data_IF_862142996920
#
_entry.id   IF_862142996920
#
_cell.length_a   1.000
_cell.length_b   1.000
_cell.length_c   1.000
_cell.angle_alpha   90.00
_cell.angle_beta   90.00
_cell.angle_gamma   90.00
#
_symmetry.space_group_name_H-M   'P 1'
#
loop_
_entity.id
_entity.type
_entity.pdbx_description
1 polymer ?
#
# COMPACT_ATOMS: atom_id res chain seq x y z
N UNK A 1 13.33 3.78 -6.65
CA UNK A 1 12.72 4.88 -6.26
C UNK A 1 12.14 5.82 -7.50
N UNK A 2 11.01 5.86 -7.30
CA UNK A 2 10.64 7.26 -7.76
C UNK A 2 10.89 8.11 -7.06
N UNK A 3 11.27 9.33 -8.60
CA UNK A 3 12.00 10.33 -8.42
C UNK A 3 11.40 11.12 -7.32
N UNK A 4 11.07 11.78 -6.48
CA UNK A 4 10.50 12.84 -5.64
C UNK A 4 9.95 13.72 -6.14
N UNK A 5 8.62 14.13 -6.28
CA UNK A 5 7.56 15.17 -7.03
C UNK A 5 7.49 16.44 -6.60
N UNK A 6 7.94 17.59 -7.32
CA UNK A 6 7.50 18.78 -6.36
C UNK A 6 6.85 19.83 -7.37
N UNK A 7 5.97 20.37 -6.91
CA UNK A 7 4.77 21.30 -7.22
C UNK A 7 5.58 22.66 -7.03
N UNK A 8 5.62 23.69 -7.75
CA UNK A 8 6.30 24.81 -7.37
C UNK A 8 4.69 25.76 -8.37
N UNK A 9 3.90 26.77 -7.53
CA UNK A 9 2.94 27.61 -7.66
C UNK A 9 3.48 28.79 -7.52
N UNK A 10 3.19 29.40 -8.78
CA UNK A 10 3.71 30.68 -8.73
C UNK A 10 3.02 31.83 -9.57
N UNK A 11 2.55 33.02 -9.49
CA UNK A 11 1.98 33.54 -10.46
C UNK A 11 2.95 34.09 -12.07
N UNK A 12 4.50 34.65 -11.66
CA UNK A 12 5.45 34.65 -12.25
C UNK A 12 6.20 33.71 -12.80
N UNK A 13 5.89 33.57 -13.78
CA UNK A 13 6.72 32.55 -14.76
C UNK A 13 7.80 32.52 -14.61
N UNK A 14 8.46 33.82 -14.40
CA UNK A 14 10.29 34.05 -14.48
C UNK A 14 10.76 33.32 -13.37
N UNK A 15 9.96 33.42 -12.00
CA UNK A 15 10.46 32.16 -10.59
C UNK A 15 10.27 30.87 -11.28
N UNK A 16 9.01 30.61 -11.54
CA UNK A 16 8.96 29.14 -12.18
C UNK A 16 10.22 28.47 -12.76
N UNK A 17 10.25 29.78 -13.75
CA UNK A 17 11.25 28.78 -14.44
C UNK A 17 13.02 29.07 -13.99
N UNK A 18 13.03 29.69 -13.29
CA UNK A 18 14.25 29.77 -12.07
C UNK A 18 13.59 28.25 -11.22
N UNK A 19 12.93 28.07 -10.69
CA UNK A 19 13.01 26.67 -10.14
C UNK A 19 13.22 25.55 -10.97
N UNK A 20 12.73 25.37 -12.08
CA UNK A 20 13.19 24.78 -12.56
C UNK A 20 14.37 24.69 -13.47
N UNK A 21 15.14 25.20 -13.82
CA UNK A 21 16.24 25.63 -13.73
C UNK A 21 17.33 25.53 -12.29
N UNK A 22 16.82 25.44 -11.07
CA UNK A 22 17.58 24.93 -9.90
C UNK A 22 18.01 23.51 -9.95
N UNK A 23 16.80 23.02 -10.70
CA UNK A 23 16.64 21.65 -9.98
C UNK A 23 17.04 20.45 -11.45
N UNK A 24 17.10 21.19 -12.80
CA UNK A 24 17.02 20.64 -14.05
C UNK A 24 18.02 19.49 -13.99
N UNK A 25 19.37 19.44 -13.39
CA UNK A 25 20.27 17.89 -13.05
C UNK A 25 19.69 17.39 -11.51
N UNK A 26 18.82 17.38 -10.87
CA UNK A 26 18.47 16.88 -9.87
C UNK A 26 17.96 15.23 -10.02
N UNK A 27 17.83 14.47 -8.97
CA UNK A 27 16.39 12.99 -8.81
C UNK A 27 15.17 13.97 -8.70
N UNK A 28 14.91 15.16 -8.80
CA UNK A 28 13.79 15.80 -8.39
C UNK A 28 12.86 15.48 -10.25
N UNK A 29 11.28 15.08 -9.79
CA UNK A 29 10.47 15.88 -10.90
C UNK A 29 10.02 16.81 -10.36
N UNK A 30 9.89 17.84 -11.59
CA UNK A 30 9.55 19.30 -11.45
C UNK A 30 8.43 19.85 -11.86
N UNK A 31 7.18 20.20 -11.48
CA UNK A 31 6.36 20.77 -12.19
C UNK A 31 5.85 22.16 -11.32
N UNK A 32 5.02 22.63 -12.35
CA UNK A 32 4.22 23.90 -12.00
C UNK A 32 2.84 24.15 -12.43
N UNK A 33 2.78 25.23 -11.27
CA UNK A 33 1.42 26.11 -12.08
C UNK A 33 1.45 26.83 -11.57
N UNK A 34 0.70 28.32 -12.77
CA UNK A 34 0.81 29.84 -12.36
C UNK A 34 -0.29 29.93 -11.96
N UNK A 35 -1.01 29.28 -10.96
CA UNK A 35 -2.25 29.72 -10.35
C UNK A 35 -2.23 29.20 -9.44
N UNK A 36 -3.02 29.74 -7.99
CA UNK A 36 -3.64 29.05 -6.52
C UNK A 36 -4.28 27.36 -7.16
N UNK A 37 -5.33 27.89 -7.86
CA UNK A 37 -6.70 27.17 -8.30
C UNK A 37 -5.74 25.85 -9.50
N UNK A 38 -4.83 26.34 -10.27
CA UNK A 38 -3.91 25.29 -10.93
C UNK A 38 -3.52 24.54 -9.95
N UNK A 39 -2.55 25.15 -9.30
CA UNK A 39 -1.85 24.66 -8.70
C UNK A 39 -2.51 23.28 -7.24
N UNK A 40 -3.36 23.99 -6.69
CA UNK A 40 -4.60 23.43 -5.58
C UNK A 40 -5.07 22.05 -6.51
N UNK A 41 -5.55 22.00 -7.63
CA UNK A 41 -6.24 20.87 -8.99
C UNK A 41 -4.96 20.05 -8.88
N UNK A 42 -3.96 20.40 -9.41
CA UNK A 42 -2.62 19.58 -9.36
C UNK A 42 -2.14 18.59 -8.25
N UNK A 43 -2.07 19.54 -7.17
CA UNK A 43 -1.36 18.73 -5.77
C UNK A 43 -2.78 18.01 -5.03
N UNK A 44 -4.14 18.64 -5.53
CA UNK A 44 -5.35 17.34 -5.31
C UNK A 44 -5.11 15.90 -6.46
N UNK A 45 -5.09 16.19 -7.48
CA UNK A 45 -5.14 15.20 -8.23
C UNK A 45 -3.91 13.96 -8.48
N UNK A 46 -2.72 14.82 -8.14
CA UNK A 46 -1.46 14.21 -8.39
C UNK A 46 -0.68 13.76 -6.73
N UNK A 47 0.13 13.28 -6.94
CA UNK A 47 0.93 12.85 -6.47
C UNK A 47 2.22 13.32 -5.61
N UNK A 48 2.30 14.49 -5.05
CA UNK A 48 3.36 15.07 -4.78
C UNK A 48 3.75 15.40 -3.37
N UNK A 49 5.17 15.01 -3.66
CA UNK A 49 5.87 15.17 -2.31
C UNK A 49 5.67 16.03 -1.20
N UNK A 50 6.46 17.52 -2.77
CA UNK A 50 6.44 18.42 -2.13
C UNK A 50 5.38 19.94 -2.88
N UNK A 51 5.00 20.82 -2.40
CA UNK A 51 4.03 21.92 -2.85
C UNK A 51 5.11 23.21 -2.08
N UNK A 52 5.35 23.76 -3.31
CA UNK A 52 5.88 25.75 -3.01
C UNK A 52 5.20 26.28 -3.26
N UNK A 53 4.72 27.12 -2.68
CA UNK A 53 3.48 28.66 -3.12
C UNK A 53 4.09 29.40 -2.85
N UNK A 54 3.32 30.30 -3.47
CA UNK A 54 3.90 31.53 -3.21
C UNK A 54 2.66 32.33 -2.34
N UNK A 55 2.89 32.75 -1.50
CA UNK A 55 2.33 33.54 -0.73
C UNK A 55 0.46 34.46 -0.79
N UNK A 56 1.03 35.13 -1.98
CA UNK A 56 0.61 36.28 -2.74
C UNK A 56 0.34 35.81 -4.22
N UNK A 57 -0.75 35.68 -4.58
CA UNK A 57 -1.13 35.21 -6.05
C UNK A 57 -2.86 35.62 -6.22
N UNK A 58 -2.64 36.32 -7.69
CA UNK A 58 -4.26 36.61 -8.25
C UNK A 58 -5.18 35.29 -7.69
N UNK A 59 -6.29 35.99 -7.03
CA UNK A 59 -7.16 34.14 -6.74
C UNK A 59 -6.75 33.69 -5.90
N UNK A 60 -6.65 32.58 -5.60
CA UNK A 60 -6.39 31.35 -4.40
C UNK A 60 -4.73 31.72 -4.50
N UNK A 61 -4.25 32.00 -2.89
CA UNK A 61 -3.22 32.37 -2.35
C UNK A 61 -2.55 31.30 -1.68
N UNK A 62 -1.08 31.07 -1.16
CA UNK A 62 -0.94 30.10 -1.03
C UNK A 62 -1.53 29.41 0.39
N UNK A 63 -2.12 30.56 1.18
CA UNK A 63 -2.42 30.20 2.91
C UNK A 63 -3.44 29.48 2.30
N UNK A 64 -4.10 29.52 1.42
CA UNK A 64 -5.59 29.22 1.08
C UNK A 64 -4.92 27.76 0.63
N UNK A 65 -4.36 27.57 -0.52
CA UNK A 65 -3.55 26.24 -0.56
C UNK A 65 -3.06 25.47 -0.08
N UNK A 66 -2.36 25.88 1.59
CA UNK A 66 -1.76 25.12 2.43
C UNK A 66 -2.96 24.54 3.01
N UNK A 67 -3.70 25.36 3.29
CA UNK A 67 -5.36 25.09 4.55
C UNK A 67 -6.12 24.05 3.67
N UNK A 68 -6.47 23.98 2.42
CA UNK A 68 -7.23 23.03 1.95
C UNK A 68 -6.24 21.77 1.50
N UNK A 69 -5.11 21.77 1.20
CA UNK A 69 -3.82 20.89 1.08
C UNK A 69 -4.08 19.84 2.28
N UNK A 70 -4.02 20.53 3.21
CA UNK A 70 -3.89 19.94 5.17
C UNK A 70 -5.46 19.36 4.82
N UNK A 71 -6.43 19.99 4.27
CA UNK A 71 -7.76 19.08 4.77
C UNK A 71 -8.01 17.19 3.85
N UNK A 72 -7.04 17.59 2.82
CA UNK A 72 -7.00 16.17 1.45
C UNK A 72 -5.98 15.51 1.62
N UNK A 73 -4.90 16.23 1.68
CA UNK A 73 -3.89 15.66 1.36
C UNK A 73 -2.75 15.83 2.86
N UNK A 74 -3.19 15.64 3.70
CA UNK A 74 -2.08 16.03 4.99
C UNK A 74 -0.76 15.10 5.01
N UNK A 75 -0.39 14.44 4.04
CA UNK A 75 0.98 13.65 3.95
C UNK A 75 1.76 14.86 3.26
N UNK A 76 1.63 15.81 1.87
CA UNK A 76 1.74 16.63 1.48
C UNK A 76 2.86 17.74 2.52
N UNK A 77 4.12 17.66 2.08
CA UNK A 77 4.71 18.83 2.62
C UNK A 77 4.82 19.90 1.60
N UNK A 78 4.21 21.54 2.51
CA UNK A 78 4.05 22.40 1.82
C UNK A 78 5.02 23.58 2.78
N UNK A 79 5.75 24.09 1.27
CA UNK A 79 6.54 25.38 1.77
C UNK A 79 6.05 26.76 1.30
N UNK A 80 5.88 27.84 1.90
CA UNK A 80 5.29 29.10 1.07
C UNK A 80 7.24 29.91 0.97
N UNK A 81 7.10 30.09 -0.06
CA UNK A 81 8.20 31.27 -0.53
C UNK A 81 7.28 32.29 -1.19
N UNK A 82 7.95 33.37 -0.86
CA UNK A 82 7.14 34.83 -1.32
C UNK A 82 8.02 36.40 -0.99
N UNK A 83 7.74 37.39 -1.63
CA UNK A 83 8.41 39.12 -1.87
C UNK A 83 8.10 39.54 -0.76
N UNK A 84 6.84 39.17 -0.03
CA UNK A 84 6.59 39.95 1.00
C UNK A 84 6.81 39.33 2.60
N UNK A 85 8.12 38.80 2.09
CA UNK A 85 8.55 38.49 4.06
C UNK A 85 8.32 39.37 4.87
N UNK A 86 7.17 38.81 6.13
CA UNK A 86 7.38 39.73 7.40
C UNK A 86 7.58 38.34 8.33
N UNK A 87 7.75 38.61 9.62
CA UNK A 87 8.02 38.06 10.70
C UNK A 87 6.49 37.30 11.25
N UNK A 88 5.44 38.36 11.00
CA UNK A 88 4.12 37.70 11.26
C UNK A 88 3.57 36.89 9.89
N UNK A 89 3.58 36.86 8.97
CA UNK A 89 3.09 35.97 7.58
C UNK A 89 3.67 34.97 8.11
N UNK A 90 5.62 34.71 7.96
CA UNK A 90 6.02 33.70 8.43
C UNK A 90 5.64 32.69 9.67
N UNK A 91 5.44 33.18 10.75
CA UNK A 91 4.93 32.70 12.37
C UNK A 91 2.96 31.92 11.84
N UNK A 92 2.15 33.01 10.67
CA UNK A 92 1.12 32.46 10.50
C UNK A 92 1.31 31.01 9.32
N UNK A 93 2.07 31.24 8.60
CA UNK A 93 2.18 30.11 7.60
C UNK A 93 3.17 28.68 8.50
N UNK A 94 4.16 28.80 9.46
CA UNK A 94 4.29 27.72 10.18
C UNK A 94 3.10 26.91 11.09
N UNK A 95 2.52 28.06 12.06
CA UNK A 95 1.42 28.27 12.80
C UNK A 95 -0.08 26.72 11.69
N UNK A 96 -0.16 27.54 10.74
CA UNK A 96 -0.86 26.71 10.08
C UNK A 96 -0.47 25.75 8.99
N UNK A 97 0.86 25.11 9.45
CA UNK A 97 1.41 23.58 9.31
C UNK A 97 2.04 24.16 8.14
N UNK A 98 2.75 25.30 7.58
CA UNK A 98 3.51 25.16 6.71
C UNK A 98 5.34 24.56 7.12
N UNK A 99 5.60 23.49 6.36
CA UNK A 99 6.99 22.80 7.00
C UNK A 99 7.72 24.23 7.02
N UNK A 100 7.99 25.21 6.04
CA UNK A 100 9.06 26.15 5.70
C UNK A 100 8.58 27.25 5.11
N UNK A 101 9.38 28.57 5.25
CA UNK A 101 8.93 29.68 4.89
C UNK A 101 10.00 30.42 3.95
N UNK A 102 10.55 30.37 2.57
CA UNK A 102 11.45 31.18 1.90
C UNK A 102 11.01 32.76 1.37
N UNK A 103 12.13 33.62 2.03
CA UNK A 103 11.69 35.24 1.85
C UNK A 103 12.61 34.92 0.00
N UNK A 104 12.08 35.78 -0.52
CA UNK A 104 12.30 36.56 -2.13
C UNK A 104 13.28 37.17 -1.69
N UNK A 105 14.25 37.74 -2.17
CA UNK A 105 14.87 36.55 -3.68
C UNK A 105 15.74 36.11 -2.66
N UNK A 106 15.50 34.68 -3.40
CA UNK A 106 16.17 33.22 -2.69
C UNK A 106 17.63 32.72 -3.30
N UNK A 107 18.25 32.34 -2.86
CA UNK A 107 19.54 31.46 -3.82
C UNK A 107 19.48 30.22 -4.42
N UNK A 108 19.69 29.86 -5.20
CA UNK A 108 19.70 28.61 -5.57
C UNK A 108 20.21 27.28 -4.59
N UNK A 109 21.09 27.81 -3.60
CA UNK A 109 21.37 26.97 -2.60
C UNK A 109 20.52 26.76 -1.02
N UNK A 110 20.11 27.65 -1.30
CA UNK A 110 18.56 27.73 0.24
C UNK A 110 17.67 27.29 -0.58
N UNK A 111 17.26 27.28 -1.98
CA UNK A 111 15.93 26.61 -2.34
C UNK A 111 16.47 25.18 -2.33
N UNK A 112 17.69 24.48 -2.58
CA UNK A 112 17.83 23.24 -2.39
C UNK A 112 17.64 22.70 -1.04
N UNK A 113 18.43 23.26 0.10
CA UNK A 113 18.40 22.99 1.39
C UNK A 113 16.95 23.19 1.94
N UNK A 114 16.38 23.90 1.84
CA UNK A 114 15.36 24.05 2.12
C UNK A 114 13.82 22.66 1.60
N UNK A 115 14.32 22.21 0.71
CA UNK A 115 13.77 20.89 -0.23
C UNK A 115 14.24 19.98 0.42
N UNK A 116 15.74 19.77 0.48
CA UNK A 116 16.25 18.49 1.08
C UNK A 116 16.13 18.05 2.50
N UNK A 117 15.87 19.29 3.26
CA UNK A 117 15.57 19.18 4.78
C UNK A 117 13.66 18.49 4.60
N UNK A 118 13.03 19.28 3.75
CA UNK A 118 11.53 18.94 4.01
C UNK A 118 11.76 17.10 3.73
N UNK A 119 12.23 16.91 2.35
CA UNK A 119 12.48 15.17 2.00
C UNK A 119 13.07 14.64 3.03
N UNK A 120 13.90 15.17 3.89
CA UNK A 120 14.63 14.35 4.78
C UNK A 120 13.52 13.86 6.23
N UNK A 121 13.14 15.20 6.72
CA UNK A 121 11.96 15.13 7.44
C UNK A 121 11.00 14.25 7.29
N UNK A 122 10.39 14.60 6.50
CA UNK A 122 9.50 13.50 5.66
C UNK A 122 9.83 12.01 5.81
N UNK A 123 10.92 11.23 4.92
CA UNK A 123 11.59 10.51 5.18
C UNK A 123 11.55 9.64 7.00
N UNK A 124 12.52 10.71 7.54
CA UNK A 124 12.11 10.76 9.00
C UNK A 124 10.96 10.08 9.74
N UNK A 125 9.71 11.23 9.66
CA UNK A 125 8.70 10.83 10.10
C UNK A 125 8.28 9.41 9.85
N UNK A 126 8.05 9.02 8.28
CA UNK A 126 7.72 7.78 7.66
C UNK A 126 8.60 7.08 8.44
N UNK A 127 9.80 6.71 8.59
CA UNK A 127 10.43 5.77 9.03
C UNK A 127 10.32 5.56 10.37
N UNK A 128 10.14 6.67 11.54
CA UNK A 128 9.71 6.61 12.86
C UNK A 128 8.15 5.87 12.90
N UNK A 129 7.23 6.30 12.06
CA UNK A 129 6.10 5.51 12.00
C UNK A 129 5.82 3.90 11.88
N UNK A 130 6.87 3.69 10.92
CA UNK A 130 7.01 2.46 10.22
C UNK A 130 7.31 1.55 11.90
N UNK A 131 8.86 1.83 12.32
CA UNK A 131 9.26 1.35 13.21
C UNK A 131 8.50 1.48 14.89
N UNK A 132 7.66 2.45 15.05
CA UNK A 132 6.88 2.39 15.70
C UNK A 132 5.49 1.55 15.15
N UNK A 133 5.18 1.18 14.53
CA UNK A 133 3.90 0.03 13.92
C UNK A 133 4.74 -1.10 14.33
N UNK A 134 5.88 -1.55 13.48
CA UNK A 134 6.61 -2.80 14.25
C UNK A 134 6.82 -3.04 15.42
N UNK A 135 7.13 -2.25 16.34
CA UNK A 135 7.11 -2.41 17.71
C UNK A 135 5.52 -3.01 18.42
N UNK A 136 4.67 -1.85 18.13
CA UNK A 136 3.36 -2.23 18.25
C UNK A 136 2.76 -3.55 17.47
N UNK A 137 2.57 -3.81 16.47
CA UNK A 137 2.26 -5.10 16.08
C UNK A 137 3.32 -6.19 17.29
N UNK A 138 4.67 -6.24 16.91
CA UNK A 138 5.13 -7.41 17.94
C UNK A 138 4.61 -7.44 18.87
N UNK A 139 3.90 -6.24 20.17
CA UNK A 139 3.53 -6.25 21.69
C UNK A 139 1.88 -6.63 21.57
N UNK A 140 1.38 -6.10 20.01
CA UNK A 140 -0.06 -6.75 20.22
C UNK A 140 -0.60 -8.31 19.73
N UNK A 141 0.45 -8.72 18.98
CA UNK A 141 0.58 -10.38 18.39
C UNK A 141 0.68 -11.14 19.64
N UNK A 142 1.49 -10.61 20.66
CA UNK A 142 1.81 -11.93 21.90
C UNK A 142 0.32 -11.89 22.27
N UNK A 143 -0.52 -11.05 23.21
CA UNK A 143 -1.75 -11.20 24.42
C UNK A 143 -2.43 -12.05 22.98
N UNK A 144 -2.83 -11.19 21.99
CA UNK A 144 -4.11 -11.74 20.69
C UNK A 144 -3.70 -13.13 20.70
N UNK A 145 -2.38 -13.63 20.35
CA UNK A 145 -2.05 -15.28 20.36
C UNK A 145 -2.23 -16.02 22.00
N UNK A 146 -2.08 -15.80 22.73
CA UNK A 146 -2.55 -16.03 24.23
C UNK A 146 -4.25 -16.22 24.11
N UNK A 147 -5.19 -14.76 23.94
CA UNK A 147 -6.00 -14.89 23.61
C UNK A 147 -7.12 -16.25 23.01
N UNK A 148 -6.53 -16.02 21.04
CA UNK A 148 -6.50 -17.13 20.59
C UNK A 148 -6.56 -18.57 21.34
N UNK A 149 -5.59 -18.75 21.78
CA UNK A 149 -5.01 -20.13 22.35
C UNK A 149 -5.56 -20.29 23.43
N UNK A 150 -6.01 -19.56 24.05
CA UNK A 150 -7.21 -19.82 25.33
C UNK A 150 -8.24 -19.88 25.00
N UNK A 151 -9.42 -18.61 24.36
CA UNK A 151 -10.52 -18.98 23.62
C UNK A 151 -10.75 -20.98 22.84
N UNK A 152 -9.43 -20.79 21.86
CA UNK A 152 -9.51 -21.88 21.53
C UNK A 152 -9.43 -23.42 22.02
N UNK A 153 -8.72 -23.75 23.37
CA UNK A 153 -8.60 -24.80 24.23
C UNK A 153 -9.92 -24.50 24.86
N UNK A 154 -10.60 -23.43 25.24
CA UNK A 154 -11.70 -23.98 26.11
C UNK A 154 -12.89 -24.65 25.00
N UNK A 155 -12.91 -23.74 23.51
CA UNK A 155 -13.64 -24.61 22.70
C UNK A 155 -13.15 -25.54 22.28
N UNK A 156 -12.48 -26.56 22.30
CA UNK A 156 -12.21 -27.52 22.31
C UNK A 156 -12.96 -28.71 23.54
N UNK A 157 -13.32 -28.28 24.65
CA UNK A 157 -13.81 -29.04 25.96
C UNK A 157 -12.40 -29.15 27.01
N UNK A 158 -11.24 -29.26 27.09
CA UNK A 158 -10.31 -29.39 27.43
C UNK A 158 -10.49 -29.16 29.10
N UNK A 159 -11.59 -28.27 29.64
CA UNK A 159 -11.61 -27.51 30.99
C UNK A 159 -13.38 -28.04 31.20
N UNK A 160 -13.99 -29.24 30.35
CA UNK A 160 -15.29 -29.45 30.65
C UNK A 160 -16.21 -29.52 29.14
N UNK A 161 -17.51 -29.83 29.15
CA UNK A 161 -18.65 -29.71 28.21
C UNK A 161 -19.09 -28.20 28.10
N UNK A 162 -19.25 -27.48 26.99
CA UNK A 162 -20.00 -26.13 26.79
C UNK A 162 -21.23 -26.52 26.77
N UNK A 163 -21.90 -24.99 27.17
CA UNK A 163 -23.47 -25.31 26.40
C UNK A 163 -23.31 -24.37 24.82
N UNK A 164 -24.30 -24.77 24.22
CA UNK A 164 -24.20 -24.11 22.76
C UNK A 164 -24.04 -22.71 22.64
N UNK A 165 -24.70 -21.80 23.83
CA UNK A 165 -24.44 -20.20 24.20
C UNK A 165 -22.82 -19.84 23.84
N UNK A 166 -22.24 -20.65 24.97
CA UNK A 166 -20.57 -20.76 25.32
C UNK A 166 -19.80 -21.03 24.43
N UNK A 167 -20.30 -22.07 23.61
CA UNK A 167 -19.25 -22.42 22.20
C UNK A 167 -20.03 -21.28 21.19
N UNK A 168 -20.79 -20.41 21.19
CA UNK A 168 -21.17 -19.67 19.95
C UNK A 168 -20.00 -17.86 20.12
N UNK A 169 -20.00 -18.01 22.00
CA UNK A 169 -19.25 -16.84 22.21
C UNK A 169 -17.40 -17.18 22.01
N UNK A 170 -17.23 -18.18 22.14
CA UNK A 170 -15.61 -18.41 22.41
C UNK A 170 -15.42 -18.40 20.96
N UNK A 171 -16.33 -18.97 19.67
CA UNK A 171 -16.45 -19.17 18.04
C UNK A 171 -16.25 -17.61 17.85
N UNK A 172 -16.87 -16.33 18.40
CA UNK A 172 -16.74 -15.32 18.23
C UNK A 172 -15.73 -14.68 18.71
N UNK A 173 -14.95 -14.43 19.65
CA UNK A 173 -13.90 -14.75 20.20
C UNK A 173 -12.69 -14.79 19.66
N UNK A 174 -12.39 -16.04 19.03
CA UNK A 174 -11.73 -16.20 18.02
C UNK A 174 -11.60 -15.87 17.37
N UNK A 175 -12.39 -16.09 16.06
CA UNK A 175 -13.15 -15.20 15.01
C UNK A 175 -12.25 -13.76 15.27
N UNK A 176 -12.84 -13.26 16.77
CA UNK A 176 -12.18 -11.55 16.40
C UNK A 176 -10.40 -11.43 16.40
N UNK A 177 -10.16 -12.64 16.98
CA UNK A 177 -8.37 -12.96 17.44
C UNK A 177 -7.75 -12.96 15.71
N UNK A 178 -8.13 -13.67 15.74
CA UNK A 178 -7.82 -13.96 13.99
C UNK A 178 -8.23 -13.03 12.96
N UNK A 179 -9.10 -12.00 12.60
CA UNK A 179 -9.20 -10.78 12.57
C UNK A 179 -8.35 -9.94 12.68
N UNK A 180 -7.97 -10.16 13.74
CA UNK A 180 -6.79 -8.79 14.40
C UNK A 180 -5.77 -8.95 13.83
N UNK A 181 -4.95 -10.39 14.11
CA UNK A 181 -3.97 -10.34 13.77
C UNK A 181 -4.08 -10.33 11.79
N UNK A 182 -4.92 -10.98 11.16
CA UNK A 182 -4.94 -10.48 9.69
C UNK A 182 -4.23 -8.89 9.36
N UNK A 183 -4.88 -7.99 10.61
CA UNK A 183 -5.14 -6.71 10.12
C UNK A 183 -3.18 -6.54 10.89
N UNK A 184 -2.93 -6.69 11.74
CA UNK A 184 -1.69 -6.47 11.96
C UNK A 184 -0.53 -7.18 10.89
N UNK A 185 -0.74 -8.10 10.43
CA UNK A 185 -0.21 -8.73 9.61
C UNK A 185 0.03 -8.00 8.49
N UNK A 186 -1.03 -7.53 7.66
CA UNK A 186 -1.16 -6.69 6.90
C UNK A 186 -0.53 -5.40 6.82
N UNK A 187 -0.85 -4.96 8.40
CA UNK A 187 0.11 -3.62 8.51
C UNK A 187 0.95 -3.75 8.45
N UNK A 188 1.68 -4.43 8.90
CA UNK A 188 3.45 -4.81 8.76
C UNK A 188 3.76 -4.93 6.95
N UNK A 189 3.15 -5.91 6.80
CA UNK A 189 3.57 -6.34 4.95
C UNK A 189 3.52 -4.91 4.46
N UNK A 190 2.61 -4.18 4.75
CA UNK A 190 3.13 -2.23 3.90
C UNK A 190 3.72 -1.92 4.33
N UNK A 191 3.71 -1.95 5.62
CA UNK A 191 5.05 -0.93 6.66
C UNK A 191 6.32 -1.09 5.90
N UNK A 192 6.56 -2.87 5.70
CA UNK A 192 7.82 -3.45 4.80
C UNK A 192 8.16 -2.87 3.54
N UNK A 193 6.64 -3.04 2.72
CA UNK A 193 6.88 -2.51 1.39
C UNK A 193 7.37 -1.36 1.09
N UNK A 194 7.39 -0.28 1.95
CA UNK A 194 7.36 1.13 1.95
C UNK A 194 8.73 1.25 2.18
N UNK A 195 9.12 0.57 3.63
CA UNK A 195 11.00 0.55 3.69
C UNK A 195 11.47 -0.09 2.56
N UNK A 196 10.76 -1.48 2.32
CA UNK A 196 11.43 -1.84 0.87
C UNK A 196 11.36 -1.41 -0.64
N UNK A 197 10.89 -0.16 -0.57
CA UNK A 197 10.49 0.96 -1.84
C UNK A 197 11.81 1.64 -1.52
N UNK A 198 12.57 1.79 -0.35
CA UNK A 198 13.92 2.44 0.14
C UNK A 198 14.78 1.57 -0.66
N UNK A 199 14.81 0.32 -0.85
CA UNK A 199 16.09 -0.72 -1.02
C UNK A 199 15.73 -1.51 -1.80
N UNK A 200 14.95 -1.27 -3.16
CA UNK A 200 14.94 -2.20 -3.66
C UNK A 200 15.77 -3.23 -4.07
N UNK A 201 15.78 -4.34 -3.41
CA UNK A 201 16.82 -5.60 -4.07
C UNK A 201 16.30 -6.37 -4.89
N UNK A 202 16.34 -5.90 -6.01
CA UNK A 202 15.89 -6.87 -7.11
C UNK A 202 17.07 -7.86 -7.90
N UNK A 203 16.56 -9.65 -7.48
CA UNK A 203 17.69 -9.97 -7.58
C UNK A 203 17.30 -11.55 -8.97
N UNK A 204 17.69 -12.09 -9.00
CA UNK A 204 17.37 -13.45 -10.67
C UNK A 204 16.97 -14.43 -9.26
N UNK A 205 15.47 -14.56 -9.71
CA UNK A 205 14.96 -15.77 -8.33
C UNK A 205 14.28 -16.95 -9.96
N UNK A 206 14.62 -18.35 -9.26
CA UNK A 206 13.20 -19.06 -9.95
C UNK A 206 11.98 -18.86 -9.03
N UNK A 207 10.73 -18.25 -9.95
CA UNK A 207 9.64 -17.91 -9.18
C UNK A 207 9.20 -18.90 -8.70
N UNK A 208 8.88 -20.09 -8.89
CA UNK A 208 8.42 -21.67 -7.83
C UNK A 208 9.20 -21.51 -6.94
N UNK A 209 10.87 -22.06 -7.24
CA UNK A 209 10.96 -22.76 -5.94
C UNK A 209 11.37 -21.78 -4.80
N UNK A 210 11.79 -20.13 -5.42
CA UNK A 210 12.22 -19.28 -4.57
C UNK A 210 11.06 -18.42 -3.39
N UNK A 211 9.97 -18.79 -4.05
CA UNK A 211 8.32 -18.16 -4.07
C UNK A 211 7.32 -18.78 -3.53
N UNK A 212 7.25 -19.66 -4.73
CA UNK A 212 5.82 -20.01 -4.48
C UNK A 212 5.77 -21.37 -3.18
N UNK A 213 6.87 -22.62 -3.29
CA UNK A 213 7.05 -23.06 -2.47
C UNK A 213 7.43 -23.18 -1.57
N UNK A 214 7.91 -21.98 -0.74
CA UNK A 214 8.06 -21.60 0.28
C UNK A 214 6.76 -20.96 1.02
N UNK A 215 6.03 -20.59 0.28
CA UNK A 215 4.47 -19.98 0.29
C UNK A 215 3.52 -21.28 0.38
N UNK A 216 3.83 -22.17 0.30
CA UNK A 216 2.89 -23.67 -0.23
C UNK A 216 3.50 -24.43 1.81
N UNK A 217 4.72 -24.12 1.80
CA UNK A 217 4.85 -24.72 3.26
C UNK A 217 4.51 -24.03 4.25
N UNK A 218 3.92 -22.89 4.16
CA UNK A 218 3.13 -22.28 5.52
C UNK A 218 2.31 -22.79 5.92
N UNK A 219 2.22 -23.38 7.20
CA UNK A 219 1.17 -24.45 8.37
C UNK A 219 -0.21 -23.59 7.50
N UNK A 220 -0.42 -22.34 7.63
CA UNK A 220 -1.64 -21.59 7.15
C UNK A 220 -2.50 -21.65 5.79
N UNK A 221 -1.35 -22.72 4.93
CA UNK A 221 -1.63 -22.64 3.34
C UNK A 221 -1.92 -24.26 3.71
N UNK A 222 -0.77 -25.20 3.99
CA UNK A 222 -1.08 -26.70 4.19
C UNK A 222 -1.98 -27.78 4.94
N UNK A 223 -2.32 -26.89 5.93
CA UNK A 223 -3.58 -27.18 7.05
C UNK A 223 -4.74 -25.73 7.16
N UNK A 224 -5.36 -25.48 5.77
CA UNK A 224 -6.30 -24.83 5.98
C UNK A 224 -7.94 -25.35 6.27
N UNK A 225 -8.28 -24.26 7.70
CA UNK A 225 -9.35 -25.21 7.90
C UNK A 225 -10.79 -25.48 7.18
N UNK A 226 -10.69 -25.12 5.86
CA UNK A 226 -11.57 -25.52 4.80
C UNK A 226 -11.53 -26.35 3.71
N UNK A 227 -10.15 -27.30 4.61
CA UNK A 227 -10.18 -28.68 3.88
C UNK A 227 -9.80 -28.77 1.99
N UNK A 228 -9.12 -27.46 1.48
CA UNK A 228 -9.05 -26.96 0.03
C UNK A 228 -7.33 -27.65 0.02
N UNK A 229 -7.84 -28.23 -1.21
CA UNK A 229 -6.48 -28.63 -1.66
C UNK A 229 -5.72 -27.14 -2.47
N UNK A 230 -4.72 -27.26 -2.22
CA UNK A 230 -3.92 -26.43 -3.38
C UNK A 230 -3.08 -27.48 -4.30
N UNK A 231 -2.87 -27.25 -5.77
CA UNK A 231 -2.14 -27.86 -6.39
C UNK A 231 -1.85 -27.03 -7.39
N UNK A 232 -0.55 -26.89 -7.86
CA UNK A 232 0.50 -26.60 -8.79
C UNK A 232 -0.03 -27.06 -10.28
N UNK A 233 -0.42 -26.34 -11.51
CA UNK A 233 -0.92 -26.68 -12.68
C UNK A 233 -0.20 -26.47 -13.95
N UNK A 234 1.08 -26.54 -13.72
CA UNK A 234 2.80 -26.22 -14.08
C UNK A 234 3.41 -27.36 -13.44
N UNK A 235 4.77 -27.37 -14.56
CA UNK A 235 6.14 -28.19 -14.48
C UNK A 235 7.31 -27.41 -14.52
N UNK A 236 7.52 -25.88 -15.24
CA UNK A 236 8.53 -25.64 -15.72
C UNK A 236 8.66 -24.48 -14.47
N UNK A 237 10.16 -24.38 -14.17
CA UNK A 237 10.00 -23.05 -13.12
C UNK A 237 10.37 -21.44 -14.32
N UNK A 238 10.14 -20.68 -13.78
CA UNK A 238 10.24 -19.10 -14.51
C UNK A 238 11.41 -18.56 -13.51
N UNK A 239 12.47 -17.90 -14.71
CA UNK A 239 13.66 -16.81 -13.59
C UNK A 239 12.91 -16.17 -14.43
N UNK A 240 13.04 -14.57 -13.37
CA UNK A 240 12.63 -13.60 -13.02
C UNK A 240 13.30 -12.61 -12.31
N UNK A 241 13.18 -11.24 -12.67
CA UNK A 241 14.38 -10.12 -11.75
C UNK A 241 13.33 -9.42 -10.91
N UNK A 242 13.19 -9.89 -9.39
CA UNK A 242 12.11 -9.27 -8.52
C UNK A 242 12.78 -9.61 -6.96
N UNK A 243 11.94 -8.97 -6.27
CA UNK A 243 12.55 -9.05 -4.69
C UNK A 243 11.52 -10.12 -4.23
N UNK A 244 12.06 -11.64 -3.85
CA UNK A 244 11.48 -12.62 -3.27
C UNK A 244 10.51 -12.59 -1.96
N UNK A 245 11.29 -11.97 -1.00
CA UNK A 245 10.26 -11.03 0.00
C UNK A 245 8.49 -10.45 -0.17
N UNK A 246 9.19 -9.66 -1.19
CA UNK A 246 7.98 -9.00 -1.70
C UNK A 246 6.46 -10.08 -2.51
N UNK A 247 7.66 -10.88 -3.15
CA UNK A 247 6.30 -11.43 -4.28
C UNK A 247 6.47 -12.77 -3.29
N UNK A 248 6.65 -13.33 -1.99
CA UNK A 248 6.04 -14.41 -1.08
C UNK A 248 4.75 -13.59 -0.60
N UNK A 249 4.89 -12.36 -0.14
CA UNK A 249 3.98 -11.64 0.67
C UNK A 249 2.59 -11.78 -0.40
N UNK A 250 2.83 -11.06 -1.82
CA UNK A 250 1.83 -11.25 -2.81
C UNK A 250 1.36 -12.68 -3.00
N UNK A 251 2.17 -13.92 -3.29
CA UNK A 251 1.36 -14.99 -3.34
C UNK A 251 0.73 -15.60 -2.65
N UNK A 252 1.59 -15.17 -1.12
CA UNK A 252 0.13 -15.73 0.03
C UNK A 252 -0.99 -15.06 0.09
N UNK A 253 -0.48 -13.74 0.14
CA UNK A 253 -2.72 -13.19 -0.20
C UNK A 253 -2.82 -13.36 -1.33
N UNK A 254 -2.89 -13.37 -2.29
CA UNK A 254 -3.71 -14.30 -3.35
C UNK A 254 -3.91 -15.81 -2.66
N UNK A 255 -3.36 -16.62 -2.89
CA UNK A 255 -3.52 -17.82 -1.99
C UNK A 255 -4.69 -17.68 -0.74
N UNK A 256 -4.41 -17.29 0.01
CA UNK A 256 -5.23 -16.87 1.40
C UNK A 256 -6.24 -16.53 1.06
N UNK A 257 -6.55 -15.45 -0.08
CA UNK A 257 -7.25 -14.97 -0.80
C UNK A 257 -8.60 -16.02 -1.71
N UNK A 258 -7.88 -16.84 -2.24
CA UNK A 258 -8.65 -18.22 -2.80
C UNK A 258 -8.87 -19.10 -1.57
N UNK A 259 -8.00 -19.41 -0.83
CA UNK A 259 -8.80 -19.78 0.67
C UNK A 259 -9.90 -20.12 0.83
N UNK A 260 -9.78 -18.02 1.49
CA UNK A 260 -10.94 -17.41 2.48
C UNK A 260 -12.53 -17.31 1.59
N UNK A 261 -11.99 -17.06 0.27
CA UNK A 261 -13.41 -16.98 -0.47
C UNK A 261 -13.61 -18.30 -1.29
N UNK A 262 -12.90 -19.35 -1.40
CA UNK A 262 -13.39 -20.58 -2.03
C UNK A 262 -14.41 -21.22 -0.78
N UNK A 263 -15.36 -22.17 -1.79
CA UNK A 263 -15.92 -23.12 -1.09
C UNK A 263 -15.30 -24.11 -0.64
N UNK A 264 -16.09 -24.76 0.68
CA UNK A 264 -15.13 -26.00 1.26
C UNK A 264 -15.06 -27.24 0.47
N UNK A 265 -13.67 -28.22 0.60
CA UNK A 265 -13.96 -29.34 0.08
C UNK A 265 -13.21 -28.72 -1.35
N UNK A 266 -13.25 -27.54 -2.13
CA UNK A 266 -12.59 -27.72 -3.15
C UNK A 266 -11.29 -27.11 -3.11
N UNK A 267 -10.74 -27.11 -4.99
CA UNK A 267 -9.42 -26.92 -5.26
C UNK A 267 -8.79 -25.58 -5.74
N UNK A 268 -8.15 -24.97 -5.23
CA UNK A 268 -7.56 -23.68 -5.39
C UNK A 268 -6.05 -24.37 -6.42
N UNK A 269 -6.01 -24.36 -6.94
CA UNK A 269 -5.39 -24.10 -8.83
C UNK A 269 -4.22 -23.20 -9.23
N UNK A 270 -2.97 -23.41 -8.78
CA UNK A 270 -1.80 -22.35 -9.05
C UNK A 270 -1.79 -21.98 -10.61
N UNK A 271 -1.90 -21.44 -11.39
CA UNK A 271 -1.00 -21.24 -13.01
C UNK A 271 -0.17 -20.73 -13.08
N UNK A 272 0.97 -21.50 -14.02
CA UNK A 272 2.03 -20.73 -14.18
C UNK A 272 2.31 -20.81 -15.71
N UNK A 273 2.62 -19.38 -16.84
CA UNK A 273 3.19 -19.51 -17.97
C UNK A 273 4.12 -18.71 -18.40
N UNK A 274 4.55 -18.67 -19.23
CA UNK A 274 5.63 -17.80 -19.96
C UNK A 274 4.56 -17.38 -21.13
N UNK A 275 4.60 -16.08 -21.56
CA UNK A 275 3.28 -15.62 -22.70
C UNK A 275 4.45 -14.27 -22.85
N UNK A 276 4.85 -14.29 -24.29
CA UNK A 276 5.35 -13.15 -24.71
C UNK A 276 7.01 -12.71 -24.03
N UNK A 277 7.25 -11.58 -23.43
CA UNK A 277 8.24 -11.04 -22.61
C UNK A 277 7.77 -11.16 -21.20
N UNK A 278 6.51 -12.01 -20.75
CA UNK A 278 6.17 -11.51 -19.45
C UNK A 278 6.14 -13.27 -19.04
N UNK A 279 6.27 -13.34 -17.08
CA UNK A 279 5.86 -14.47 -16.82
C UNK A 279 4.21 -14.09 -15.83
N UNK A 280 3.17 -15.29 -16.28
CA UNK A 280 1.86 -15.04 -15.84
C UNK A 280 1.51 -16.37 -14.93
N UNK A 281 1.37 -15.38 -13.54
CA UNK A 281 1.08 -16.18 -12.55
C UNK A 281 -0.21 -16.30 -12.18
N UNK A 282 -1.15 -17.09 -12.24
CA UNK A 282 -2.58 -17.54 -11.67
C UNK A 282 -3.16 -18.12 -10.95
N UNK A 283 -3.66 -17.50 -9.79
CA UNK A 283 -4.61 -18.27 -8.83
C UNK A 283 -6.13 -18.40 -8.88
N UNK A 284 -6.08 -19.56 -9.05
CA UNK A 284 -8.09 -19.98 -9.07
C UNK A 284 -8.61 -20.18 -8.09
N UNK A 285 -9.61 -20.26 -8.14
CA UNK A 285 -10.81 -21.47 -6.72
C UNK A 285 -12.14 -21.24 -7.07
N UNK A 286 -12.99 -22.00 -7.10
CA UNK A 286 -14.12 -22.44 -7.15
C UNK A 286 -14.71 -21.51 -5.61
N UNK A 287 -15.69 -20.58 -5.66
CA UNK A 287 -15.79 -19.69 -4.42
C UNK A 287 -17.57 -18.63 -5.03
N UNK A 288 -17.56 -17.68 -4.09
CA UNK A 288 -18.26 -16.81 -3.84
C UNK A 288 -18.52 -15.27 -5.39
N UNK A 289 -17.21 -15.87 -6.49
CA UNK A 289 -16.76 -14.99 -7.37
C UNK A 289 -16.76 -13.57 -6.92
N UNK A 290 -16.44 -13.02 -7.94
CA UNK A 290 -16.79 -11.06 -8.13
C UNK A 290 -17.74 -10.44 -9.17
N UNK A 291 -18.24 -9.53 -8.63
CA UNK A 291 -19.50 -8.89 -9.45
C UNK A 291 -18.44 -8.11 -10.78
N UNK A 292 -18.80 -7.94 -12.45
CA UNK A 292 -17.87 -6.76 -12.74
C UNK A 292 -17.92 -5.77 -12.46
N UNK A 293 -19.44 -5.45 -11.91
CA UNK A 293 -19.03 -3.27 -11.25
C UNK A 293 -18.15 -3.38 -10.36
N UNK A 294 -17.92 -4.20 -9.20
CA UNK A 294 -16.81 -4.13 -8.48
C UNK A 294 -15.57 -3.84 -8.30
N UNK A 295 -14.74 -4.68 -9.65
CA UNK A 295 -13.54 -4.62 -10.18
C UNK A 295 -13.11 -3.61 -10.26
N UNK A 296 -13.66 -2.76 -10.15
CA UNK A 296 -12.34 -1.09 -10.21
C UNK A 296 -11.67 -0.86 -8.57
N UNK A 297 -12.99 -0.96 -7.37
CA UNK A 297 -12.76 -1.27 -6.32
C UNK A 297 -11.90 -2.17 -5.64
N UNK A 298 -12.21 -3.46 -6.19
CA UNK A 298 -11.01 -4.25 -5.62
C UNK A 298 -9.94 -4.38 -5.32
N UNK A 299 -8.67 -3.41 -5.53
CA UNK A 299 -7.35 -2.95 -5.15
C UNK A 299 -7.40 -2.21 -4.34
N UNK A 300 -8.55 -0.98 -3.98
CA UNK A 300 -8.60 0.03 -3.36
C UNK A 300 -8.27 -0.37 -1.83
N UNK A 301 -7.65 0.78 -1.02
CA UNK A 301 -7.04 0.04 0.01
C UNK A 301 -8.64 0.40 1.07
N UNK A 302 -8.29 -0.76 1.96
CA UNK A 302 -9.65 -0.78 2.84
C UNK A 302 -11.02 -1.08 2.43
N UNK A 303 -10.67 -1.32 1.20
CA UNK A 303 -12.10 -1.87 0.40
C UNK A 303 -12.36 -3.58 -0.07
N UNK A 304 -13.79 -3.15 1.02
CA UNK A 304 -14.39 -5.16 1.08
C UNK A 304 -15.36 -4.90 0.03
N UNK A 305 -15.66 -5.84 -0.69
CA UNK A 305 -16.80 -6.60 -1.30
C UNK A 305 -18.40 -6.76 -0.77
N UNK A 306 -19.16 -6.04 -0.43
CA UNK A 306 -20.49 -6.90 0.41
C UNK A 306 -21.14 -7.64 -0.86
N UNK A 307 -21.28 -8.80 -0.46
CA UNK A 307 -21.84 -9.58 -1.61
C UNK A 307 -22.38 -10.95 -0.89
N UNK A 308 -23.46 -11.46 -1.22
CA UNK A 308 -24.30 -12.63 -0.91
C UNK A 308 -22.98 -13.89 -0.72
N UNK A 309 -22.89 -14.95 0.30
CA UNK A 309 -21.61 -15.59 0.62
C UNK A 309 -20.79 -15.16 1.09
N UNK A 310 -20.65 -13.63 1.35
CA UNK A 310 -19.24 -13.08 2.07
C UNK A 310 -19.57 -12.93 3.45
N UNK A 311 -21.02 -13.09 4.12
CA UNK A 311 -21.67 -13.05 5.83
C UNK A 311 -20.46 -13.36 6.42
N UNK A 312 -19.59 -12.94 7.04
CA UNK A 312 -18.82 -13.48 8.34
C UNK A 312 -17.19 -13.57 8.10
N UNK A 313 -16.99 -13.32 6.45
CA UNK A 313 -15.84 -13.58 6.29
C UNK A 313 -15.11 -12.00 6.17
N UNK A 314 -14.17 -12.12 7.85
CA UNK A 314 -13.30 -11.08 7.85
C UNK A 314 -12.26 -10.57 7.14
N UNK A 315 -11.48 -9.69 7.20
CA UNK A 315 -10.57 -8.78 6.25
C UNK A 315 -10.11 -7.85 6.30
N UNK A 316 -8.93 -7.36 6.16
CA UNK A 316 -8.19 -6.38 6.17
C UNK A 316 -9.00 -5.39 5.11
N UNK A 317 -8.99 -5.75 4.11
CA UNK A 317 -9.52 -4.71 3.12
C UNK A 317 -7.86 -4.18 2.42
N UNK A 318 -7.04 -4.70 2.87
CA UNK A 318 -5.48 -4.73 2.40
C UNK A 318 -4.69 -5.42 2.11
N UNK A 319 -5.18 -6.47 1.66
CA UNK A 319 -4.22 -7.74 0.82
C UNK A 319 -4.14 -7.49 -0.34
N UNK A 320 -5.49 -7.57 -1.24
CA UNK A 320 -5.32 -6.92 -2.68
C UNK A 320 -5.00 -5.98 -3.33
N UNK A 321 -4.82 -4.37 -2.19
CA UNK A 321 -4.03 -3.85 -2.01
C UNK A 321 -2.89 -3.67 -2.50
N UNK A 322 -2.14 -4.29 -1.07
CA UNK A 322 -0.65 -4.56 -1.22
C UNK A 322 0.09 -5.48 -2.18
N UNK A 323 -1.57 -6.19 -3.08
CA UNK A 323 -0.37 -7.24 -4.35
C UNK A 323 -0.45 -6.05 -5.49
N UNK A 324 -0.97 -5.38 -5.56
CA UNK A 324 -1.31 -4.21 -6.68
C UNK A 324 -0.30 -3.54 -6.35
N UNK A 325 0.72 -2.94 -5.18
CA UNK A 325 1.57 -2.09 -5.01
C UNK A 325 2.88 -2.91 -5.35
N UNK A 326 3.04 -4.25 -5.04
CA UNK A 326 4.16 -5.35 -5.13
C UNK A 326 3.95 -5.11 -6.84
N UNK A 327 3.18 -5.92 -7.40
CA UNK A 327 3.01 -5.49 -9.01
C UNK A 327 3.72 -4.26 -9.69
N UNK A 328 2.95 -3.19 -9.41
CA UNK A 328 3.18 -1.73 -9.49
C UNK A 328 4.83 -1.54 -9.58
N UNK A 329 5.45 -1.99 -8.24
CA UNK A 329 6.84 -1.53 -8.10
C UNK A 329 7.84 -2.64 -8.88
N UNK A 330 7.29 -3.78 -9.17
CA UNK A 330 7.91 -5.22 -10.68
C UNK A 330 7.62 -4.76 -11.84
N UNK A 331 6.95 -3.59 -12.48
CA UNK A 331 6.42 -3.05 -13.64
C UNK A 331 5.49 -4.14 -13.88
N UNK A 332 5.19 -4.74 -13.58
CA UNK A 332 3.79 -5.81 -14.01
C UNK A 332 2.66 -5.27 -14.00
N UNK A 333 1.52 -5.96 -14.29
CA UNK A 333 0.09 -5.72 -14.01
C UNK A 333 -0.70 -7.26 -13.15
N UNK A 334 -1.81 -6.47 -12.47
CA UNK A 334 -2.79 -7.77 -11.83
C UNK A 334 -3.90 -7.25 -12.26
N UNK A 335 -4.51 -8.76 -12.56
CA UNK A 335 -5.88 -8.30 -13.00
C UNK A 335 -7.14 -9.75 -12.35
N UNK A 336 -7.99 -9.97 -12.99
CA UNK A 336 -8.70 -11.21 -12.23
C UNK A 336 -9.68 -11.30 -13.47
N UNK A 337 -10.44 -12.73 -13.36
CA UNK A 337 -11.19 -12.85 -14.42
C UNK A 337 -12.53 -13.88 -13.77
N UNK A 338 -13.96 -13.39 -13.47
CA UNK A 338 -14.74 -14.29 -12.95
C UNK A 338 -15.68 -14.22 -12.84
N UNK A 339 -16.81 -15.54 -12.41
CA UNK A 339 -18.40 -15.71 -12.67
C UNK A 339 -18.56 -15.66 -11.27
N UNK A 340 -19.80 -14.87 -11.25
CA UNK A 340 -20.56 -14.35 -9.76
C UNK A 340 -21.18 -15.99 -9.29
N UNK A 341 -20.56 -16.11 -8.04
CA UNK A 341 -21.38 -17.71 -7.30
C UNK A 341 -20.99 -18.99 -8.00
N UNK A 342 -19.42 -18.65 -8.61
CA UNK A 342 -18.63 -20.46 -9.47
C UNK A 342 -17.47 -19.97 -8.92
N UNK A 343 -16.71 -19.07 -9.67
CA UNK A 343 -15.28 -19.13 -9.38
C UNK A 343 -14.71 -17.70 -10.05
N UNK A 344 -13.28 -17.32 -9.71
CA UNK A 344 -12.98 -16.73 -10.02
C UNK A 344 -11.09 -17.03 -9.97
N UNK A 345 -10.37 -16.13 -11.14
CA UNK A 345 -8.91 -16.68 -10.92
C UNK A 345 -8.33 -15.00 -10.86
N UNK A 346 -7.55 -15.10 -9.79
CA UNK A 346 -6.57 -13.66 -10.45
C UNK A 346 -5.52 -13.51 -11.12
N UNK A 347 -4.91 -13.16 -11.88
CA UNK A 347 -3.70 -13.04 -12.45
C UNK A 347 -2.76 -11.66 -12.44
N UNK A 348 -1.56 -12.23 -12.31
CA UNK A 348 -0.54 -11.60 -12.22
C UNK A 348 0.84 -11.45 -13.20
N UNK A 349 1.39 -10.52 -14.01
CA UNK A 349 1.99 -10.44 -14.77
C UNK A 349 3.39 -10.00 -14.62
N UNK A 350 4.27 -10.50 -14.68
CA UNK A 350 5.70 -10.08 -14.33
C UNK A 350 6.60 -9.68 -15.66
N UNK A 351 7.45 -8.74 -15.88
CA UNK A 351 8.33 -8.73 -17.10
C UNK A 351 9.14 -9.88 -16.88
N UNK A 352 9.44 -10.69 -17.95
CA UNK A 352 10.57 -11.50 -17.64
C UNK A 352 12.42 -10.83 -18.00
N UNK A 353 13.19 -11.21 -17.34
CA UNK A 353 14.75 -10.75 -17.54
C UNK A 353 14.96 -11.21 -18.81
N UNK A 354 15.33 -9.77 -19.10
CA UNK A 354 15.54 -9.38 -20.94
C UNK A 354 17.21 -10.32 -21.05
#
# INVERSE_FOLDING_TARGET
MSKPRILFIDDEEIVLRSCRRIFANSDYEIDTAQSGEEGLSKAINGDYDIVVTDLKMPGIGGMEVLSRLRKVRPDTTVIIFTGYASVDTAREALKNGAFDYIPKPFTPEEMREVIKNALEARAGKERNMLDLMAIVSHELKSPLSALHTTASTLYKGYFGQLSPEQMKILETIIRNCEYLEDIIRSYLDLSKMELDQLAAFKEEIYFVKDVVDDVLNLPEVADNGKKMKVTKNFQEDIKITGDPRLLKILVRNLINNAIKYGYEGTEVKLGLEKKDNEMIFSVYNEGVGIRPEDGQRLFRKFERLKQPGTEGVKGSGLGLYICKKIVDSHKGRIWFESEQGKWVTFYVALPLTS
#
